data_IF_432979357328
#
_entry.id   IF_432979357328
#
_cell.length_a   1.000
_cell.length_b   1.000
_cell.length_c   1.000
_cell.angle_alpha   90.00
_cell.angle_beta   90.00
_cell.angle_gamma   90.00
#
_symmetry.space_group_name_H-M   'P 1'
#
loop_
_entity.id
_entity.type
_entity.pdbx_description
1 polymer ?
#
# COMPACT_ATOMS: atom_id res chain seq x y z
N UNK A 1 10.15 19.45 -4.83
CA UNK A 1 9.31 19.59 -5.93
C UNK A 1 9.34 21.21 -5.83
N UNK A 2 9.51 21.87 -6.78
CA UNK A 2 9.88 23.29 -6.78
C UNK A 2 8.06 24.24 -6.68
N UNK A 3 7.93 25.17 -5.82
CA UNK A 3 7.20 26.44 -6.40
C UNK A 3 6.55 26.03 -7.52
N UNK A 4 7.22 26.67 -8.60
CA UNK A 4 7.19 26.68 -9.81
C UNK A 4 6.01 25.48 -10.57
N UNK A 5 7.07 24.83 -10.48
CA UNK A 5 6.34 22.84 -10.93
C UNK A 5 4.60 22.99 -10.54
N UNK A 6 4.62 23.02 -9.34
CA UNK A 6 3.23 22.88 -8.56
C UNK A 6 1.76 24.02 -9.32
N UNK A 7 2.80 25.29 -9.31
CA UNK A 7 1.80 26.25 -9.77
C UNK A 7 1.26 25.81 -11.59
N UNK A 8 2.28 25.53 -11.97
CA UNK A 8 2.13 24.96 -13.77
C UNK A 8 1.39 23.41 -13.84
N UNK A 9 1.44 22.60 -12.86
CA UNK A 9 0.20 21.44 -12.16
C UNK A 9 -1.17 21.68 -11.92
N UNK A 10 -1.08 22.68 -11.13
CA UNK A 10 -2.68 23.14 -10.60
C UNK A 10 -3.06 24.09 -11.96
N UNK A 11 -2.30 24.98 -12.52
CA UNK A 11 -3.02 25.58 -13.75
C UNK A 11 -3.63 24.15 -15.08
N UNK A 12 -2.79 23.19 -15.05
CA UNK A 12 -3.04 21.97 -15.98
C UNK A 12 -4.30 21.68 -15.75
N UNK A 13 -4.20 21.39 -14.09
CA UNK A 13 -5.90 20.76 -13.42
C UNK A 13 -7.01 21.75 -13.83
N UNK A 14 -6.90 22.80 -13.95
CA UNK A 14 -7.86 23.67 -13.56
C UNK A 14 -8.50 24.05 -15.13
N UNK A 15 -7.67 24.12 -16.61
CA UNK A 15 -7.76 24.19 -17.19
C UNK A 15 -8.33 22.83 -18.14
N UNK A 16 -8.10 21.54 -17.45
CA UNK A 16 -8.41 20.28 -18.25
C UNK A 16 -10.00 20.11 -18.39
N UNK A 17 -11.09 20.82 -17.20
CA UNK A 17 -11.98 20.78 -17.35
C UNK A 17 -12.69 21.88 -18.03
N UNK A 18 -12.15 23.09 -18.33
CA UNK A 18 -12.73 23.79 -19.26
C UNK A 18 -12.57 23.48 -21.02
N UNK A 19 -11.24 22.91 -21.04
CA UNK A 19 -11.08 21.95 -22.42
C UNK A 19 -11.87 20.93 -23.02
N UNK A 20 -12.45 20.22 -21.94
CA UNK A 20 -13.29 19.22 -22.23
C UNK A 20 -14.85 19.13 -22.20
N UNK A 21 -15.10 20.59 -21.26
CA UNK A 21 -16.47 21.64 -21.98
C UNK A 21 -16.84 22.15 -22.88
N UNK A 22 -15.44 22.63 -23.56
CA UNK A 22 -15.66 23.56 -24.58
C UNK A 22 -15.43 22.44 -26.36
N UNK A 23 -14.78 20.81 -25.75
CA UNK A 23 -15.09 19.88 -26.88
C UNK A 23 -16.36 19.44 -26.69
N UNK A 24 -17.10 19.13 -25.65
CA UNK A 24 -18.37 18.52 -25.67
C UNK A 24 -19.01 19.18 -26.04
N UNK A 25 -19.05 20.67 -25.75
CA UNK A 25 -20.42 21.50 -26.55
C UNK A 25 -20.41 21.72 -28.14
N UNK A 26 -19.11 21.53 -28.63
CA UNK A 26 -18.57 21.52 -29.86
C UNK A 26 -19.08 20.26 -30.56
N UNK A 27 -18.84 19.00 -29.54
CA UNK A 27 -19.50 17.59 -30.22
C UNK A 27 -20.73 17.25 -30.14
N UNK A 28 -21.27 17.85 -29.23
CA UNK A 28 -22.67 17.83 -29.03
C UNK A 28 -23.60 18.74 -30.46
N UNK A 29 -22.99 19.89 -30.56
CA UNK A 29 -23.71 20.83 -31.54
C UNK A 29 -23.18 19.63 -33.33
N UNK A 30 -21.91 19.37 -33.04
CA UNK A 30 -21.82 18.58 -34.86
C UNK A 30 -22.22 17.27 -35.07
N UNK A 31 -22.77 16.72 -33.95
CA UNK A 31 -23.64 15.50 -33.46
C UNK A 31 -24.90 15.91 -33.93
N UNK A 32 -25.77 17.45 -34.56
CA UNK A 32 -26.87 17.10 -34.71
C UNK A 32 -26.40 18.29 -36.40
N UNK A 33 -25.67 18.63 -36.42
CA UNK A 33 -25.52 19.60 -37.67
C UNK A 33 -23.79 19.05 -38.45
N UNK A 34 -24.49 18.09 -39.32
CA UNK A 34 -23.18 17.18 -40.36
C UNK A 34 -23.24 18.61 -40.85
N UNK A 35 -23.65 19.71 -41.90
CA UNK A 35 -22.95 20.10 -42.76
C UNK A 35 -21.70 21.32 -42.23
N UNK A 36 -21.10 21.78 -42.74
CA UNK A 36 -19.92 23.02 -43.18
C UNK A 36 -20.63 24.17 -42.36
N UNK A 37 -19.92 25.17 -42.00
CA UNK A 37 -20.52 26.62 -42.12
C UNK A 37 -20.27 27.65 -43.62
N UNK A 38 -19.65 27.16 -44.12
CA UNK A 38 -19.23 27.33 -45.55
C UNK A 38 -20.35 26.56 -46.38
N UNK A 39 -20.18 25.47 -46.23
CA UNK A 39 -21.73 24.77 -47.15
C UNK A 39 -22.91 25.51 -46.72
N UNK A 40 -23.10 25.71 -45.60
CA UNK A 40 -23.87 26.43 -45.05
C UNK A 40 -24.85 27.75 -45.83
N UNK A 41 -23.54 28.63 -45.76
CA UNK A 41 -23.88 30.10 -46.31
C UNK A 41 -23.81 29.80 -47.81
N UNK A 42 -23.31 28.31 -48.45
CA UNK A 42 -23.63 28.79 -49.98
C UNK A 42 -25.32 27.78 -50.11
N UNK A 43 -25.90 27.13 -49.84
CA UNK A 43 -27.12 26.60 -49.29
C UNK A 43 -28.22 27.84 -49.18
N UNK A 44 -28.19 28.90 -47.86
CA UNK A 44 -28.89 29.89 -47.80
C UNK A 44 -28.55 31.04 -48.34
N UNK A 45 -27.59 31.18 -49.32
CA UNK A 45 -27.54 31.99 -50.77
C UNK A 45 -28.48 31.41 -51.50
N UNK A 46 -27.99 30.19 -52.18
CA UNK A 46 -28.77 29.69 -53.02
C UNK A 46 -30.04 29.44 -53.03
N UNK A 47 -30.56 28.95 -51.55
CA UNK A 47 -32.04 29.36 -51.20
C UNK A 47 -32.73 30.56 -51.75
N UNK A 48 -32.02 31.43 -50.90
CA UNK A 48 -32.50 32.99 -50.83
C UNK A 48 -33.08 33.67 -52.07
N UNK A 49 -31.80 33.25 -52.90
CA UNK A 49 -32.24 33.55 -54.85
C UNK A 49 -33.30 32.41 -54.99
N UNK A 50 -33.20 31.71 -54.93
CA UNK A 50 -34.57 30.65 -55.49
C UNK A 50 -35.52 31.07 -55.18
N UNK A 51 -35.73 31.97 -53.71
CA UNK A 51 -36.97 32.49 -53.70
C UNK A 51 -37.36 33.69 -53.96
N UNK A 52 -36.28 34.38 -53.68
CA UNK A 52 -36.72 35.79 -54.35
C UNK A 52 -36.56 36.29 -55.81
N UNK A 53 -35.60 35.45 -56.80
CA UNK A 53 -35.57 35.57 -58.05
C UNK A 53 -36.98 35.05 -58.56
N UNK A 54 -38.01 36.18 -59.11
CA UNK A 54 -39.06 35.20 -60.20
C UNK A 54 -38.44 34.90 -61.89
N UNK A 55 -38.78 33.82 -61.59
CA UNK A 55 -37.57 33.04 -63.37
C UNK A 55 -38.89 33.36 -64.36
N UNK A 56 -38.03 33.76 -65.29
CA UNK A 56 -38.67 34.35 -66.88
C UNK A 56 -39.40 33.42 -67.08
N UNK A 57 -39.72 32.30 -67.25
CA UNK A 57 -40.26 30.95 -67.44
C UNK A 57 -41.43 30.78 -66.80
N UNK A 58 -42.37 30.79 -67.14
CA UNK A 58 -43.78 30.67 -66.18
C UNK A 58 -44.14 28.87 -66.17
N UNK A 59 -43.57 27.89 -66.99
CA UNK A 59 -43.50 26.70 -66.65
C UNK A 59 -42.61 25.97 -65.12
N UNK A 60 -41.63 26.98 -65.19
CA UNK A 60 -40.90 26.99 -64.28
C UNK A 60 -40.62 27.29 -63.12
N UNK A 61 -42.38 28.26 -62.98
CA UNK A 61 -42.82 28.98 -61.67
C UNK A 61 -42.79 27.54 -60.77
N UNK A 62 -42.16 27.88 -59.57
CA UNK A 62 -42.69 26.98 -58.44
C UNK A 62 -43.79 27.22 -57.70
N UNK A 63 -44.29 25.75 -57.68
CA UNK A 63 -45.90 25.52 -57.18
C UNK A 63 -45.63 26.13 -55.66
N UNK A 64 -46.79 26.57 -55.17
CA UNK A 64 -47.00 27.11 -53.77
C UNK A 64 -46.41 26.22 -52.94
N UNK A 65 -46.79 25.00 -52.93
CA UNK A 65 -46.23 23.56 -52.09
C UNK A 65 -44.53 23.60 -52.03
N UNK A 66 -43.79 23.72 -53.02
CA UNK A 66 -42.43 23.79 -53.24
C UNK A 66 -41.64 24.85 -52.92
N UNK A 67 -42.64 26.15 -52.65
CA UNK A 67 -42.08 27.54 -52.19
C UNK A 67 -42.01 27.41 -50.07
N UNK A 68 -43.46 26.76 -50.36
CA UNK A 68 -43.88 26.46 -48.37
C UNK A 68 -42.63 25.51 -48.27
N UNK A 69 -42.32 24.48 -48.66
CA UNK A 69 -40.90 23.48 -48.59
C UNK A 69 -39.84 24.43 -48.46
N UNK A 70 -38.99 25.00 -49.35
CA UNK A 70 -38.38 25.97 -49.64
C UNK A 70 -38.30 27.17 -48.10
N UNK A 71 -39.71 27.98 -48.17
CA UNK A 71 -39.19 28.51 -47.07
C UNK A 71 -38.99 27.91 -45.96
N UNK A 72 -39.62 27.07 -45.63
CA UNK A 72 -38.98 25.78 -44.24
C UNK A 72 -37.80 25.62 -44.06
N UNK A 73 -37.05 24.89 -45.37
CA UNK A 73 -35.54 24.54 -45.69
C UNK A 73 -34.79 25.79 -44.81
N UNK A 74 -35.42 27.04 -45.46
CA UNK A 74 -34.16 28.37 -45.50
C UNK A 74 -34.41 28.43 -43.97
N UNK A 75 -35.33 28.56 -43.09
CA UNK A 75 -35.42 28.78 -41.71
C UNK A 75 -34.87 27.73 -41.28
N UNK A 76 -34.65 26.26 -41.12
CA UNK A 76 -33.96 25.36 -40.71
C UNK A 76 -32.37 25.55 -41.15
N UNK A 77 -31.93 26.45 -42.09
CA UNK A 77 -30.59 26.64 -42.63
C UNK A 77 -30.06 27.64 -41.78
N UNK A 78 -30.88 28.79 -41.31
CA UNK A 78 -30.78 29.44 -40.55
C UNK A 78 -30.29 29.36 -38.95
N UNK A 79 -31.01 28.70 -38.37
CA UNK A 79 -31.37 27.78 -37.20
C UNK A 79 -30.07 27.04 -37.08
N UNK A 80 -29.66 25.76 -38.17
CA UNK A 80 -28.46 25.34 -38.58
C UNK A 80 -26.79 26.33 -38.44
N UNK A 81 -27.26 27.25 -39.13
CA UNK A 81 -26.20 28.22 -39.26
C UNK A 81 -25.70 29.16 -37.87
N UNK A 82 -26.34 29.45 -37.32
CA UNK A 82 -26.79 30.04 -36.00
C UNK A 82 -25.87 28.93 -34.95
N UNK A 83 -26.15 28.00 -34.79
CA UNK A 83 -25.90 26.75 -34.12
C UNK A 83 -24.38 26.51 -34.47
N UNK A 84 -23.87 26.40 -35.89
CA UNK A 84 -22.79 25.90 -36.39
C UNK A 84 -21.53 27.19 -36.16
N UNK A 85 -21.96 28.37 -36.02
CA UNK A 85 -21.13 29.34 -35.36
C UNK A 85 -20.95 29.62 -33.99
N UNK A 86 -21.87 28.88 -33.21
CA UNK A 86 -21.64 28.63 -31.78
C UNK A 86 -20.47 27.45 -31.35
N UNK A 87 -20.72 26.30 -32.34
CA UNK A 87 -19.88 25.34 -32.29
C UNK A 87 -18.26 26.13 -32.98
N UNK A 88 -18.46 26.64 -34.22
CA UNK A 88 -17.14 27.13 -34.37
C UNK A 88 -16.47 27.99 -33.57
N UNK A 89 -17.53 29.24 -32.32
CA UNK A 89 -16.64 29.85 -31.07
C UNK A 89 -16.06 28.91 -30.13
N UNK A 90 -16.68 27.70 -29.91
CA UNK A 90 -16.50 26.94 -29.22
C UNK A 90 -15.05 26.02 -29.66
N UNK A 91 -14.95 25.92 -30.82
CA UNK A 91 -13.98 25.07 -31.53
C UNK A 91 -12.66 26.27 -30.90
N UNK A 92 -12.98 27.54 -31.58
CA UNK A 92 -11.88 28.47 -31.40
C UNK A 92 -11.24 27.96 -30.12
N UNK A 93 -12.16 28.48 -28.83
CA UNK A 93 -11.72 28.43 -27.75
C UNK A 93 -10.88 27.46 -27.13
N UNK A 94 -11.41 26.26 -28.41
CA UNK A 94 -10.54 25.31 -27.48
C UNK A 94 -8.94 24.62 -27.86
N UNK A 95 -9.00 25.71 -29.42
CA UNK A 95 -7.78 25.88 -29.95
C UNK A 95 -6.88 26.40 -28.60
N UNK A 96 -7.32 27.62 -28.85
CA UNK A 96 -6.67 28.02 -27.64
C UNK A 96 -6.31 27.93 -26.43
N UNK A 97 -7.22 27.13 -26.07
CA UNK A 97 -7.27 26.31 -24.71
C UNK A 97 -6.10 25.33 -24.45
N UNK A 98 -5.73 24.68 -25.94
CA UNK A 98 -4.90 23.57 -26.02
C UNK A 98 -3.40 24.09 -26.69
N UNK A 99 -3.77 25.21 -26.79
CA UNK A 99 -2.08 26.13 -27.36
C UNK A 99 -1.49 26.09 -25.96
N UNK A 100 -1.99 27.05 -25.16
CA UNK A 100 -1.66 27.13 -23.48
C UNK A 100 -1.62 26.08 -23.06
N UNK A 101 -2.12 24.89 -23.62
CA UNK A 101 -1.73 23.46 -22.31
C UNK A 101 -0.36 22.57 -23.01
N UNK A 102 -0.56 23.11 -23.84
CA UNK A 102 0.83 22.94 -24.49
C UNK A 102 2.28 23.90 -24.49
N UNK A 103 2.31 25.21 -23.78
CA UNK A 103 3.21 26.24 -23.58
C UNK A 103 3.43 25.51 -21.99
N UNK A 104 2.07 24.87 -20.93
CA UNK A 104 2.38 24.91 -19.84
C UNK A 104 2.88 23.28 -19.84
N UNK A 105 2.85 22.50 -20.69
CA UNK A 105 3.36 21.22 -20.50
C UNK A 105 5.54 21.72 -21.26
N UNK A 106 5.38 23.03 -21.85
CA UNK A 106 6.86 22.83 -22.53
C UNK A 106 7.61 23.43 -20.82
N UNK A 107 7.04 24.07 -20.84
CA UNK A 107 7.27 24.98 -19.23
C UNK A 107 7.52 23.94 -18.03
N UNK A 108 7.13 22.93 -18.52
CA UNK A 108 7.18 21.90 -16.85
C UNK A 108 8.30 21.09 -17.43
N UNK A 109 8.58 20.47 -18.79
CA UNK A 109 9.23 19.68 -19.55
C UNK A 109 10.91 20.97 -19.37
N UNK A 110 11.00 22.10 -19.02
CA UNK A 110 11.63 22.69 -19.31
C UNK A 110 12.36 22.38 -17.65
N UNK A 111 11.58 22.81 -17.06
CA UNK A 111 11.84 23.05 -15.33
C UNK A 111 12.01 21.51 -14.95
N UNK A 112 11.95 20.08 -15.82
CA UNK A 112 12.45 19.19 -15.33
C UNK A 112 14.16 19.07 -16.04
N UNK A 113 14.15 19.50 -16.94
CA UNK A 113 15.43 19.25 -17.67
C UNK A 113 16.56 19.93 -16.84
N UNK A 114 16.23 21.54 -16.31
CA UNK A 114 16.85 22.25 -15.48
C UNK A 114 17.15 21.59 -14.02
N UNK A 115 16.35 20.95 -13.77
CA UNK A 115 16.36 20.27 -12.73
C UNK A 115 17.64 18.82 -12.46
N UNK A 116 17.13 18.38 -13.26
CA UNK A 116 18.03 17.21 -14.13
C UNK A 116 19.56 17.38 -14.17
N UNK A 117 19.75 19.21 -14.79
CA UNK A 117 21.16 19.50 -14.99
C UNK A 117 21.83 19.60 -13.72
N UNK A 118 21.06 20.39 -13.03
CA UNK A 118 21.03 20.12 -10.95
C UNK A 118 21.70 19.26 -10.56
N UNK A 119 20.88 17.85 -10.96
CA UNK A 119 21.11 16.85 -10.48
C UNK A 119 22.41 16.06 -10.74
N UNK A 120 22.93 16.22 -12.15
CA UNK A 120 23.65 15.75 -12.70
C UNK A 120 25.50 16.43 -12.55
N UNK A 121 25.36 18.11 -12.57
CA UNK A 121 26.68 18.76 -11.75
C UNK A 121 26.35 18.37 -10.62
N UNK A 122 25.81 18.13 -9.59
CA UNK A 122 25.95 17.97 -8.63
C UNK A 122 26.38 16.57 -7.88
N UNK A 123 25.75 15.68 -8.91
CA UNK A 123 26.20 14.00 -8.70
C UNK A 123 27.89 14.74 -9.44
N UNK A 124 28.07 14.69 -10.13
CA UNK A 124 29.15 14.86 -11.01
C UNK A 124 30.68 16.01 -9.33
N UNK A 125 29.94 16.57 -8.79
CA UNK A 125 30.64 16.98 -7.90
C UNK A 125 30.98 16.38 -6.75
N UNK A 126 29.87 15.67 -6.48
CA UNK A 126 29.93 14.76 -4.93
C UNK A 126 29.42 13.48 -5.44
N UNK A 127 30.89 12.33 -5.81
CA UNK A 127 30.77 11.48 -6.61
C UNK A 127 29.81 10.12 -5.36
N UNK A 128 29.21 10.49 -4.48
CA UNK A 128 29.20 9.57 -3.51
C UNK A 128 27.49 9.57 -3.19
N UNK A 129 26.16 9.87 -4.06
CA UNK A 129 25.10 10.32 -3.93
C UNK A 129 24.67 9.88 -5.66
N UNK A 130 25.04 9.09 -6.28
CA UNK A 130 24.45 8.17 -7.19
C UNK A 130 23.12 7.34 -6.52
N UNK A 131 22.40 8.27 -6.10
CA UNK A 131 21.30 6.86 -5.75
C UNK A 131 19.88 7.17 -6.88
N UNK A 132 20.28 6.40 -7.89
CA UNK A 132 19.49 6.25 -8.86
C UNK A 132 18.02 6.49 -8.67
N UNK A 133 17.51 7.09 -9.46
CA UNK A 133 15.62 6.88 -9.51
C UNK A 133 15.30 5.69 -9.05
N UNK A 134 15.10 5.23 -7.58
CA UNK A 134 14.42 4.12 -7.50
C UNK A 134 12.71 4.14 -8.16
N UNK A 135 12.68 3.30 -8.79
CA UNK A 135 11.08 3.16 -9.45
C UNK A 135 9.84 2.67 -8.31
N UNK A 136 8.55 3.57 -8.11
CA UNK A 136 8.11 3.42 -7.15
C UNK A 136 7.87 2.07 -6.87
N UNK A 137 7.52 1.02 -8.06
CA UNK A 137 7.05 -0.30 -7.69
C UNK A 137 8.26 -1.07 -7.13
N UNK A 138 9.56 -1.05 -7.82
CA UNK A 138 10.58 -1.28 -6.66
C UNK A 138 10.64 -0.98 -5.56
N UNK A 139 10.65 0.21 -4.99
CA UNK A 139 10.13 0.60 -3.90
C UNK A 139 9.50 -0.32 -2.84
N UNK A 140 8.30 -0.58 -3.45
CA UNK A 140 7.37 -1.27 -2.86
C UNK A 140 7.95 -2.70 -2.71
N UNK A 141 7.85 -3.05 -3.96
CA UNK A 141 8.89 -4.43 -3.94
C UNK A 141 9.79 -4.83 -2.96
N UNK A 142 10.70 -3.57 -3.32
CA UNK A 142 11.64 -3.63 -1.37
C UNK A 142 11.86 -3.42 -0.22
N UNK A 143 10.34 -2.31 0.22
CA UNK A 143 9.80 -2.56 1.03
C UNK A 143 9.03 -3.76 1.57
N UNK A 144 7.89 -4.28 1.11
CA UNK A 144 8.11 -6.05 1.23
C UNK A 144 8.79 -6.86 1.52
N UNK A 145 9.60 -6.98 0.92
CA UNK A 145 11.19 -7.94 0.92
C UNK A 145 11.60 -7.33 2.56
N UNK A 146 11.60 -6.44 2.86
CA UNK A 146 12.14 -5.60 4.17
C UNK A 146 11.43 -6.33 4.93
N UNK A 147 10.12 -5.94 5.13
CA UNK A 147 9.35 -6.87 5.99
C UNK A 147 9.33 -7.73 6.34
N UNK A 148 9.14 -8.44 5.21
CA UNK A 148 9.37 -10.29 5.79
C UNK A 148 10.79 -10.46 6.14
N UNK A 149 11.11 -10.30 5.63
CA UNK A 149 12.80 -10.01 6.45
C UNK A 149 12.77 -9.59 7.70
N UNK A 150 12.22 -8.69 8.53
CA UNK A 150 11.59 -7.84 9.39
C UNK A 150 11.39 -8.73 10.51
N UNK A 151 10.00 -9.32 9.83
CA UNK A 151 8.94 -10.78 10.78
C UNK A 151 10.00 -11.75 10.89
N UNK A 152 10.85 -12.61 9.65
CA UNK A 152 11.79 -13.26 9.76
C UNK A 152 12.81 -13.51 11.12
N UNK A 153 13.12 -12.12 11.43
CA UNK A 153 14.19 -11.45 12.44
C UNK A 153 13.63 -11.66 13.47
N UNK A 154 12.38 -11.67 13.96
CA UNK A 154 11.05 -11.37 14.78
C UNK A 154 10.96 -12.32 15.70
N UNK A 155 10.78 -13.92 14.70
CA UNK A 155 10.60 -14.94 15.12
C UNK A 155 11.65 -15.86 15.08
N UNK A 156 12.85 -15.79 14.79
CA UNK A 156 14.39 -16.11 15.19
C UNK A 156 14.73 -15.54 16.48
N UNK A 157 14.24 -14.57 16.86
CA UNK A 157 14.47 -13.80 18.28
C UNK A 157 13.64 -14.53 19.52
N UNK A 158 12.12 -15.25 18.69
CA UNK A 158 11.85 -15.19 19.87
C UNK A 158 12.05 -17.15 20.36
N UNK A 159 12.65 -17.60 18.97
CA UNK A 159 12.94 -18.90 19.13
C UNK A 159 14.73 -18.87 20.55
N UNK A 160 15.40 -17.98 19.87
CA UNK A 160 16.65 -17.81 20.74
C UNK A 160 15.99 -17.44 21.99
N UNK A 161 15.02 -16.49 22.58
CA UNK A 161 14.74 -16.07 23.86
C UNK A 161 13.98 -17.82 24.44
N UNK A 162 13.56 -18.43 23.64
CA UNK A 162 12.72 -19.61 24.20
C UNK A 162 14.30 -20.81 24.45
N UNK A 163 14.74 -20.84 23.70
CA UNK A 163 16.55 -21.56 23.80
C UNK A 163 16.92 -20.98 25.24
N UNK A 164 17.02 -19.80 25.24
CA UNK A 164 17.91 -19.17 26.51
C UNK A 164 17.03 -19.44 28.00
N UNK A 165 15.86 -19.63 28.04
CA UNK A 165 14.82 -20.23 29.11
C UNK A 165 15.28 -21.66 29.04
N UNK A 166 14.98 -22.34 28.37
CA UNK A 166 15.39 -23.75 28.42
C UNK A 166 16.75 -24.15 28.47
N UNK A 167 18.08 -23.61 28.28
CA UNK A 167 19.34 -23.48 28.83
C UNK A 167 19.56 -23.22 30.24
N UNK A 168 18.76 -22.40 30.88
CA UNK A 168 18.39 -21.82 32.05
C UNK A 168 17.68 -22.70 32.91
N UNK A 169 16.54 -23.12 32.39
CA UNK A 169 15.86 -24.39 32.91
C UNK A 169 16.86 -25.53 32.96
N UNK A 170 17.50 -26.18 31.88
CA UNK A 170 19.09 -26.92 32.28
C UNK A 170 19.43 -26.56 33.00
N UNK A 171 20.32 -25.44 33.06
CA UNK A 171 21.53 -25.31 33.88
C UNK A 171 21.43 -25.08 35.66
N UNK A 172 19.79 -24.82 35.49
CA UNK A 172 19.31 -25.05 37.11
C UNK A 172 18.74 -26.66 37.54
N UNK A 173 18.31 -27.09 36.58
CA UNK A 173 18.19 -28.54 36.63
C UNK A 173 19.86 -29.23 36.83
N UNK A 174 21.08 -28.61 35.94
CA UNK A 174 22.25 -29.40 36.41
C UNK A 174 23.24 -28.91 37.72
N UNK A 175 22.68 -27.71 38.26
CA UNK A 175 23.04 -27.46 39.80
C UNK A 175 22.26 -27.79 40.67
N UNK A 176 21.22 -28.34 40.38
CA UNK A 176 20.63 -28.55 41.48
C UNK A 176 20.87 -30.54 41.65
N UNK A 177 21.08 -30.90 40.53
CA UNK A 177 21.84 -32.53 40.53
C UNK A 177 23.43 -32.34 41.28
N UNK A 178 23.90 -31.22 40.63
CA UNK A 178 25.34 -31.13 41.32
C UNK A 178 25.57 -31.11 42.84
N UNK A 179 24.46 -30.13 43.25
CA UNK A 179 24.49 -29.69 44.97
C UNK A 179 23.71 -31.14 45.11
N UNK A 180 23.29 -31.73 44.89
CA UNK A 180 22.16 -33.11 45.80
C UNK A 180 23.52 -34.30 45.58
N UNK A 181 24.16 -34.62 44.56
CA UNK A 181 25.27 -35.01 44.47
C UNK A 181 26.32 -34.65 45.39
N UNK A 182 26.75 -33.91 45.13
CA UNK A 182 28.06 -32.94 46.42
C UNK A 182 27.41 -33.18 48.07
N UNK A 183 26.33 -33.29 47.83
CA UNK A 183 24.93 -33.36 49.39
C UNK A 183 25.03 -35.13 49.78
N UNK A 184 25.46 -36.11 49.31
CA UNK A 184 25.23 -37.39 49.25
C UNK A 184 23.99 -37.71 48.75
N UNK A 185 23.04 -37.19 48.47
CA UNK A 185 21.46 -37.18 47.92
C UNK A 185 21.26 -37.29 46.73
N UNK A 186 21.77 -38.85 46.03
CA UNK A 186 21.46 -38.70 44.93
C UNK A 186 20.08 -38.96 44.46
N UNK A 187 19.93 -38.29 43.66
CA UNK A 187 18.27 -38.27 43.49
C UNK A 187 17.72 -39.40 43.14
N UNK A 188 17.11 -40.03 44.33
CA UNK A 188 16.77 -40.90 44.40
C UNK A 188 15.45 -40.92 43.98
N UNK A 189 14.58 -41.68 43.17
CA UNK A 189 13.56 -41.95 42.30
C UNK A 189 12.52 -42.06 43.61
N UNK A 190 11.41 -42.14 44.03
CA UNK A 190 10.88 -42.56 45.14
C UNK A 190 10.66 -44.20 45.05
N UNK A 191 10.36 -44.62 45.71
CA UNK A 191 10.49 -46.29 45.44
C UNK A 191 8.97 -46.43 45.16
N UNK A 192 7.94 -46.09 45.32
CA UNK A 192 6.14 -46.09 44.89
C UNK A 192 6.52 -45.27 42.92
N UNK A 193 7.42 -44.90 42.61
CA UNK A 193 7.64 -44.55 41.52
C UNK A 193 8.56 -45.36 40.91
N UNK A 194 9.65 -45.78 41.01
CA UNK A 194 10.31 -47.24 41.01
C UNK A 194 9.61 -48.05 40.44
N UNK A 195 8.70 -48.88 41.50
CA UNK A 195 7.32 -50.00 41.70
C UNK A 195 6.36 -49.15 40.29
N UNK A 196 6.07 -48.35 40.15
CA UNK A 196 5.38 -48.01 39.26
C UNK A 196 5.82 -47.74 37.50
N UNK A 197 7.06 -47.46 37.39
CA UNK A 197 8.01 -48.05 36.20
C UNK A 197 8.47 -49.22 36.10
N UNK A 198 8.56 -49.87 36.83
CA UNK A 198 8.93 -51.47 36.83
C UNK A 198 7.31 -52.19 36.51
N UNK A 199 6.61 -51.79 36.91
CA UNK A 199 4.82 -51.95 36.72
C UNK A 199 4.12 -52.17 35.25
N UNK A 200 4.86 -51.30 35.06
CA UNK A 200 4.62 -50.21 33.21
C UNK A 200 5.60 -50.86 32.43
N UNK A 201 6.56 -52.11 32.78
CA UNK A 201 7.49 -52.47 31.67
C UNK A 201 8.42 -51.72 31.90
N UNK A 202 9.02 -50.62 32.02
CA UNK A 202 10.33 -49.91 31.79
C UNK A 202 11.17 -50.34 32.04
N UNK A 203 12.77 -49.79 31.72
CA UNK A 203 13.85 -49.88 31.60
C UNK A 203 14.63 -49.57 32.93
N UNK A 204 15.09 -50.04 33.67
CA UNK A 204 15.57 -50.00 34.97
C UNK A 204 17.04 -50.34 35.31
N UNK A 205 17.98 -49.16 36.28
CA UNK A 205 19.70 -49.19 36.52
C UNK A 205 19.46 -50.41 37.04
N UNK A 206 20.92 -50.87 36.98
CA UNK A 206 21.35 -51.86 38.22
C UNK A 206 20.77 -51.60 39.58
N UNK A 207 21.05 -50.59 39.72
CA UNK A 207 20.91 -49.81 40.80
C UNK A 207 19.67 -49.34 41.43
N UNK A 208 18.89 -49.24 40.66
CA UNK A 208 17.14 -48.93 40.71
C UNK A 208 16.98 -50.57 41.14
N UNK A 209 17.39 -51.47 40.28
CA UNK A 209 16.81 -53.19 40.61
C UNK A 209 17.23 -53.09 41.97
N UNK A 210 19.10 -53.20 42.74
CA UNK A 210 19.15 -53.42 43.76
C UNK A 210 18.36 -52.99 44.86
N UNK A 211 17.92 -51.75 44.87
CA UNK A 211 16.79 -51.01 45.56
C UNK A 211 15.45 -51.23 45.72
N UNK A 212 14.99 -51.94 44.46
CA UNK A 212 13.55 -52.22 44.83
C UNK A 212 13.68 -53.52 45.39
N UNK A 213 14.65 -54.39 45.00
CA UNK A 213 14.90 -56.05 46.22
C UNK A 213 15.19 -55.70 47.43
N UNK A 214 16.19 -54.49 47.93
CA UNK A 214 16.53 -54.53 48.80
C UNK A 214 15.10 -54.08 49.97
N UNK A 215 14.24 -53.46 49.11
CA UNK A 215 13.12 -52.01 49.45
C UNK A 215 12.02 -53.25 49.98
N UNK A 216 11.80 -54.05 49.49
CA UNK A 216 10.49 -55.13 49.58
C UNK A 216 10.48 -56.47 48.83
N UNK A 217 11.34 -56.36 47.53
CA UNK A 217 11.03 -57.61 46.49
C UNK A 217 10.27 -56.96 45.43
N UNK A 218 10.04 -57.99 44.47
CA UNK A 218 9.11 -57.66 43.51
C UNK A 218 7.65 -58.23 43.84
N UNK A 219 7.70 -58.50 45.37
CA UNK A 219 5.86 -58.84 45.75
C UNK A 219 5.66 -57.70 46.02
N UNK A 220 5.97 -56.38 46.38
CA UNK A 220 5.46 -54.90 46.51
C UNK A 220 4.79 -54.36 45.20
N UNK A 221 5.21 -54.90 43.78
CA UNK A 221 4.79 -54.45 42.57
C UNK A 221 3.10 -54.52 42.56
N UNK A 222 2.73 -55.73 43.29
CA UNK A 222 1.32 -56.32 42.49
C UNK A 222 0.35 -55.40 43.66
N UNK A 223 1.09 -54.43 44.90
CA UNK A 223 -0.12 -53.85 45.53
C UNK A 223 -0.60 -52.60 45.61
N UNK A 224 0.44 -51.96 44.25
CA UNK A 224 0.15 -50.91 43.85
C UNK A 224 -0.74 -50.63 42.86
N UNK A 225 -1.75 -51.51 41.85
CA UNK A 225 -2.66 -51.22 41.46
C UNK A 225 -3.99 -50.44 42.04
N UNK A 226 -4.23 -49.13 42.42
CA UNK A 226 -5.26 -48.39 42.79
C UNK A 226 -4.74 -47.36 42.23
N UNK A 227 -5.44 -46.77 40.96
CA UNK A 227 -5.43 -45.22 40.97
C UNK A 227 -5.87 -44.19 41.49
N UNK A 228 -5.28 -43.06 41.69
CA UNK A 228 -5.82 -42.34 41.35
C UNK A 228 -5.01 -41.04 40.20
N UNK A 229 -5.87 -40.76 39.75
CA UNK A 229 -5.71 -39.79 38.07
C UNK A 229 -6.08 -38.31 39.27
N UNK A 230 -4.80 -37.32 39.73
CA UNK A 230 -4.85 -35.95 39.91
C UNK A 230 -4.59 -35.33 38.61
N UNK A 231 -5.75 -34.81 38.37
CA UNK A 231 -5.90 -33.44 37.60
C UNK A 231 -4.90 -32.14 38.23
N UNK A 232 -4.41 -31.62 36.81
CA UNK A 232 -3.40 -30.21 37.11
C UNK A 232 -4.30 -29.12 38.13
N UNK A 233 -4.11 -28.80 39.12
CA UNK A 233 -4.88 -27.68 39.60
C UNK A 233 -3.92 -26.40 39.26
N UNK A 234 -4.43 -25.69 38.88
CA UNK A 234 -4.23 -24.37 38.31
C UNK A 234 -3.10 -23.48 39.26
N UNK A 235 -1.70 -23.34 39.01
CA UNK A 235 -1.42 -22.16 39.87
C UNK A 235 -1.71 -21.05 40.01
N UNK A 236 -1.80 -20.72 41.29
CA UNK A 236 -2.40 -19.56 41.56
C UNK A 236 -1.16 -18.36 41.78
N UNK A 237 -1.27 -17.50 40.98
CA UNK A 237 -0.02 -16.27 41.06
C UNK A 237 0.14 -15.86 42.49
N UNK A 238 1.27 -16.22 43.03
CA UNK A 238 1.96 -15.29 44.22
C UNK A 238 2.82 -15.02 43.45
N UNK A 239 2.47 -13.57 43.61
CA UNK A 239 3.31 -11.93 43.16
C UNK A 239 4.41 -11.77 44.39
N UNK A 240 5.31 -12.21 44.22
CA UNK A 240 6.20 -11.87 45.15
C UNK A 240 7.00 -10.29 45.48
N UNK A 241 6.81 -9.71 46.28
CA UNK A 241 7.12 -8.33 46.46
C UNK A 241 8.71 -8.00 45.90
N UNK A 242 8.98 -7.16 45.01
CA UNK A 242 10.32 -6.27 44.76
C UNK A 242 11.02 -6.22 46.01
N UNK A 243 12.21 -6.87 46.60
CA UNK A 243 13.00 -6.78 47.31
C UNK A 243 14.24 -5.63 46.68
N UNK A 244 14.20 -4.33 46.56
CA UNK A 244 15.20 -3.39 45.77
C UNK A 244 16.33 -3.96 47.25
N UNK A 245 17.33 -3.91 46.11
CA UNK A 245 19.11 -4.10 46.95
C UNK A 245 19.80 -3.73 45.82
N UNK A 246 20.41 -2.29 45.95
CA UNK A 246 21.07 -1.32 45.25
C UNK A 246 22.27 -2.22 45.32
N UNK A 247 23.40 -2.32 44.63
CA UNK A 247 24.78 -1.99 44.52
C UNK A 247 25.24 -2.50 43.22
N UNK A 248 25.78 -1.82 42.65
CA UNK A 248 26.79 -1.44 42.04
C UNK A 248 26.78 -1.40 40.11
N UNK A 249 26.29 -0.34 39.54
CA UNK A 249 27.48 0.50 38.33
C UNK A 249 26.77 1.91 38.59
N UNK A 250 28.00 2.45 38.82
CA UNK A 250 28.06 3.87 38.22
C UNK A 250 29.03 4.07 37.00
N UNK A 251 28.25 4.04 35.86
CA UNK A 251 29.59 4.87 34.85
C UNK A 251 28.16 5.02 33.67
N UNK A 252 28.24 6.27 33.17
CA UNK A 252 27.82 6.69 31.93
C UNK A 252 26.48 7.18 31.53
N UNK A 253 26.17 8.69 31.69
CA UNK A 253 25.78 9.61 31.00
C UNK A 253 24.44 9.08 30.40
N UNK A 254 23.62 9.80 31.10
CA UNK A 254 22.60 10.58 30.14
C UNK A 254 22.12 10.73 28.82
N UNK A 255 20.76 10.41 28.10
CA UNK A 255 20.29 10.94 27.11
C UNK A 255 18.81 10.80 27.08
N UNK A 256 17.69 11.82 27.04
CA UNK A 256 16.79 11.91 25.85
C UNK A 256 15.32 11.09 27.00
N UNK A 257 14.53 11.83 27.36
CA UNK A 257 13.32 12.12 27.18
C UNK A 257 12.15 11.72 25.91
N UNK A 258 11.51 10.82 25.77
CA UNK A 258 10.70 10.25 25.19
C UNK A 258 9.75 11.30 24.68
N UNK A 259 9.33 12.33 23.91
CA UNK A 259 8.13 13.23 23.60
C UNK A 259 8.36 13.40 21.99
N UNK A 260 7.34 13.18 21.84
CA UNK A 260 6.33 13.26 20.38
C UNK A 260 7.05 13.44 19.06
N UNK A 261 6.62 12.81 18.34
CA UNK A 261 6.47 12.95 16.51
C UNK A 261 6.97 13.69 16.31
N UNK A 262 7.31 14.82 15.09
CA UNK A 262 7.37 15.39 13.86
C UNK A 262 8.33 14.93 12.95
N UNK A 263 7.50 14.38 11.79
CA UNK A 263 8.06 14.53 10.33
C UNK A 263 9.01 15.48 10.05
N UNK A 264 10.01 14.89 9.48
CA UNK A 264 11.15 15.72 8.81
C UNK A 264 11.33 14.54 7.61
N UNK A 265 10.87 14.64 6.16
CA UNK A 265 11.37 15.71 5.26
C UNK A 265 13.05 15.60 5.26
N UNK A 266 13.29 14.65 4.45
CA UNK A 266 14.38 14.81 3.69
C UNK A 266 15.70 13.89 4.58
#
# INVERSE_FOLDING_TARGET
>A
MSRERRALLKQLRDRTPLINSERSRRDSINQCISPTSDLLEILLKRTYNDLTVIRDDPSRAPNITRETQKFSFFFELIEMWRQKEVSDAAHKRYIELMREQRETVKGLDELRDESGQVEEETASSTPRLETGKINRKEEKELNERISSMLDQIREQRKEINWLRREIGRVDSFSRIREKDEKHGRTVRKRIGSLQQHAASGGSLSLEDMARLLSAGGLSAIESGGSEKSEEPKKSRGRARGGRSGSRGAARGAARGTARAYKRRED
#
